data_IF_998967625638
#
_entry.id   IF_998967625638
#
_cell.length_a   1.000
_cell.length_b   1.000
_cell.length_c   1.000
_cell.angle_alpha   90.00
_cell.angle_beta   90.00
_cell.angle_gamma   90.00
#
_symmetry.space_group_name_H-M   'P 1'
#
loop_
_entity.id
_entity.type
_entity.pdbx_description
1 polymer ?
#
# COMPACT_ATOMS: atom_id res chain seq x y z
N UNK A 1 -22.08 2.08 -7.93
CA UNK A 1 -22.27 0.76 -9.04
C UNK A 1 -23.10 -0.72 -9.50
N UNK A 2 -23.80 -1.23 -10.15
CA UNK A 2 -24.33 -1.86 -10.38
C UNK A 2 -23.77 -3.05 -10.63
N UNK A 3 -24.53 -4.48 -10.05
CA UNK A 3 -23.83 -5.96 -10.28
C UNK A 3 -25.08 -6.05 -10.15
N UNK A 4 -24.38 -7.38 -11.19
CA UNK A 4 -25.89 -8.56 -11.30
C UNK A 4 -25.29 -9.41 -11.09
N UNK A 5 -25.91 -10.69 -10.85
CA UNK A 5 -25.72 -12.20 -10.71
C UNK A 5 -25.63 -13.10 -11.42
N UNK A 6 -24.57 -13.26 -12.22
CA UNK A 6 -24.57 -14.63 -13.06
C UNK A 6 -25.68 -16.01 -13.04
N UNK A 7 -25.20 -16.80 -13.85
CA UNK A 7 -25.83 -18.17 -14.17
C UNK A 7 -24.84 -19.20 -13.11
N UNK A 8 -23.49 -18.72 -13.03
CA UNK A 8 -22.52 -19.81 -12.68
C UNK A 8 -22.69 -18.94 -11.14
N UNK A 9 -23.70 -18.24 -10.67
CA UNK A 9 -23.71 -17.40 -9.24
C UNK A 9 -22.62 -16.46 -8.72
N UNK A 10 -21.82 -16.23 -9.58
CA UNK A 10 -21.20 -14.97 -9.59
C UNK A 10 -21.21 -13.69 -10.13
N UNK A 11 -20.86 -13.11 -9.24
CA UNK A 11 -21.29 -11.46 -9.89
C UNK A 11 -20.22 -10.84 -10.24
N UNK A 12 -20.99 -9.83 -11.52
CA UNK A 12 -20.14 -9.06 -12.60
C UNK A 12 -20.73 -7.53 -12.46
N UNK A 13 -19.90 -6.72 -12.37
CA UNK A 13 -19.84 -5.53 -12.13
C UNK A 13 -20.67 -4.89 -13.63
N UNK A 14 -21.52 -3.89 -13.85
CA UNK A 14 -21.68 -3.07 -15.19
C UNK A 14 -21.26 -1.49 -15.07
N UNK A 15 -21.19 -1.16 -15.75
CA UNK A 15 -21.26 0.48 -16.33
C UNK A 15 -22.98 1.33 -15.67
N UNK A 16 -22.60 2.14 -14.70
CA UNK A 16 -23.83 2.86 -14.36
C UNK A 16 -23.91 4.68 -14.64
N UNK A 17 -24.93 5.15 -15.00
CA UNK A 17 -24.79 7.02 -14.88
C UNK A 17 -25.41 6.73 -13.44
N UNK A 18 -24.43 7.93 -12.91
CA UNK A 18 -25.84 8.46 -11.50
C UNK A 18 -25.75 10.09 -12.01
N UNK A 19 -27.29 10.47 -11.74
CA UNK A 19 -27.75 11.44 -12.55
C UNK A 19 -28.95 11.96 -11.77
N UNK A 20 -28.71 13.18 -10.84
CA UNK A 20 -30.35 13.45 -10.34
C UNK A 20 -31.06 12.62 -9.18
N UNK A 21 -30.00 12.30 -8.70
CA UNK A 21 -30.12 10.72 -7.69
C UNK A 21 -30.64 9.62 -8.04
N UNK A 22 -30.93 9.48 -9.38
CA UNK A 22 -30.88 8.11 -9.75
C UNK A 22 -29.41 7.46 -10.42
N UNK A 23 -29.59 6.18 -10.51
CA UNK A 23 -28.77 5.10 -11.22
C UNK A 23 -29.54 4.92 -12.45
N UNK A 24 -29.37 4.82 -13.74
CA UNK A 24 -29.18 4.39 -14.72
C UNK A 24 -28.01 3.52 -15.50
N UNK A 25 -29.00 2.26 -15.89
CA UNK A 25 -27.70 1.15 -16.73
C UNK A 25 -28.79 0.67 -17.64
N UNK A 26 -28.05 0.09 -18.97
CA UNK A 26 -28.80 -0.72 -19.57
C UNK A 26 -28.66 -2.23 -19.42
N UNK A 27 -29.20 -3.28 -19.39
CA UNK A 27 -29.06 -4.45 -19.99
C UNK A 27 -29.66 -5.08 -21.02
N UNK A 28 -29.22 -5.95 -21.54
CA UNK A 28 -29.99 -7.42 -22.36
C UNK A 28 -30.38 -8.49 -21.92
N UNK A 29 -30.68 -8.53 -20.99
CA UNK A 29 -31.46 -9.67 -20.22
C UNK A 29 -32.05 -9.42 -18.99
N UNK A 30 -32.57 -10.64 -18.39
CA UNK A 30 -33.69 -10.56 -17.44
C UNK A 30 -32.44 -11.15 -15.82
N UNK A 31 -32.53 -10.43 -14.69
CA UNK A 31 -31.59 -10.59 -13.80
C UNK A 31 -32.01 -9.95 -12.61
N UNK A 32 -31.53 -10.35 -11.17
CA UNK A 32 -31.84 -9.02 -9.97
C UNK A 32 -30.35 -8.49 -10.22
N UNK A 33 -30.49 -7.76 -9.53
CA UNK A 33 -29.49 -6.35 -10.11
C UNK A 33 -29.65 -5.69 -7.98
N UNK A 34 -27.80 -5.28 -8.53
CA UNK A 34 -27.73 -4.86 -6.52
C UNK A 34 -26.95 -3.65 -7.02
N UNK A 35 -27.69 -3.08 -5.85
CA UNK A 35 -26.67 -1.17 -6.53
C UNK A 35 -26.15 -0.93 -4.97
N UNK A 36 -24.22 -0.96 -4.82
CA UNK A 36 -23.58 -0.38 -3.61
C UNK A 36 -22.77 0.74 -3.96
N UNK A 37 -22.83 1.48 -3.35
CA UNK A 37 -21.39 2.28 -3.03
C UNK A 37 -20.16 1.80 -2.59
N UNK A 38 -19.15 1.75 -3.40
CA UNK A 38 -17.99 0.99 -3.14
C UNK A 38 -17.34 2.53 -1.72
N UNK A 39 -17.68 2.43 -0.59
CA UNK A 39 -17.20 3.04 0.24
C UNK A 39 -15.17 2.13 -0.17
N UNK A 40 -14.80 3.42 -0.50
CA UNK A 40 -13.20 3.45 -0.78
C UNK A 40 -12.23 2.54 0.24
N UNK A 41 -11.95 1.18 -0.10
CA UNK A 41 -10.97 0.56 1.49
C UNK A 41 -10.28 1.78 1.74
N UNK A 42 -10.35 1.78 2.85
CA UNK A 42 -9.35 2.82 3.67
C UNK A 42 -7.64 2.15 3.18
N UNK A 43 -7.17 3.19 2.44
CA UNK A 43 -5.83 3.24 1.92
C UNK A 43 -5.01 2.48 2.90
N UNK A 44 -4.06 1.49 2.85
CA UNK A 44 -3.52 1.12 3.67
C UNK A 44 -2.64 2.48 3.75
N UNK A 45 -2.85 2.98 5.39
CA UNK A 45 -1.72 3.73 5.83
C UNK A 45 0.12 3.88 5.39
N UNK A 46 0.16 4.56 4.35
CA UNK A 46 1.70 4.40 3.86
C UNK A 46 2.53 4.68 5.45
N UNK A 47 3.53 2.98 5.70
CA UNK A 47 3.60 3.33 6.82
C UNK A 47 4.68 4.56 7.15
N UNK A 48 4.27 5.03 8.43
CA UNK A 48 4.57 6.28 8.83
C UNK A 48 6.01 6.17 8.16
N UNK A 49 6.92 6.55 7.75
CA UNK A 49 7.93 6.95 6.86
C UNK A 49 9.32 6.21 8.04
N UNK A 50 8.96 5.10 8.11
CA UNK A 50 10.72 4.77 9.59
C UNK A 50 12.20 5.52 9.16
N UNK A 51 12.07 6.92 9.18
CA UNK A 51 13.21 7.30 9.42
C UNK A 51 14.37 6.66 9.82
N UNK A 52 14.95 5.83 9.10
CA UNK A 52 15.92 5.38 9.33
C UNK A 52 17.38 6.07 9.21
N UNK A 53 16.81 7.30 9.24
CA UNK A 53 18.13 8.21 9.40
C UNK A 53 18.84 7.95 10.65
N UNK A 54 18.20 7.20 12.09
CA UNK A 54 18.77 7.25 13.24
C UNK A 54 19.83 5.70 12.97
N UNK A 55 19.35 4.75 12.57
CA UNK A 55 20.20 3.71 12.19
C UNK A 55 21.16 3.80 11.49
N UNK A 56 21.11 4.78 10.20
CA UNK A 56 22.13 5.29 9.28
C UNK A 56 23.15 6.25 10.52
N UNK A 57 23.04 7.03 10.81
CA UNK A 57 23.43 7.55 12.29
C UNK A 57 24.39 6.61 12.92
N UNK A 58 24.04 5.44 13.39
CA UNK A 58 24.51 4.75 14.62
C UNK A 58 25.47 3.78 13.76
N UNK A 59 25.04 3.12 12.80
CA UNK A 59 26.37 2.64 11.83
C UNK A 59 27.22 3.01 11.54
N UNK A 60 27.22 4.64 10.85
CA UNK A 60 28.21 5.47 10.74
C UNK A 60 29.19 5.59 11.94
N UNK A 61 28.78 5.84 13.23
CA UNK A 61 29.09 6.05 14.39
C UNK A 61 30.13 4.55 14.81
N UNK A 62 29.62 3.50 14.66
CA UNK A 62 30.19 2.21 14.52
C UNK A 62 31.30 1.99 14.15
N UNK A 63 31.29 2.39 12.21
CA UNK A 63 32.74 1.89 11.65
C UNK A 63 33.64 2.68 11.85
N UNK A 64 33.27 4.47 12.23
CA UNK A 64 34.23 5.25 12.79
C UNK A 64 35.29 4.75 13.84
N UNK A 65 34.58 4.18 15.01
CA UNK A 65 35.36 3.06 16.12
C UNK A 65 36.02 2.52 15.56
N UNK A 66 35.58 1.23 14.69
CA UNK A 66 36.02 0.18 14.37
C UNK A 66 37.53 1.19 13.83
N UNK A 67 37.91 1.57 12.76
CA UNK A 67 38.68 2.55 12.42
C UNK A 67 39.83 2.69 13.37
N UNK A 68 39.19 3.43 14.13
CA UNK A 68 39.71 4.41 15.39
C UNK A 68 40.69 3.19 16.28
N UNK A 69 40.23 2.02 16.54
CA UNK A 69 40.76 1.28 17.48
C UNK A 69 41.94 0.42 16.21
N UNK A 70 41.47 0.09 15.11
CA UNK A 70 42.40 -0.60 13.94
C UNK A 70 43.80 0.56 13.95
N UNK A 71 43.48 1.53 14.04
CA UNK A 71 44.47 2.60 13.55
C UNK A 71 45.39 2.46 14.84
N UNK A 72 44.56 2.20 15.83
CA UNK A 72 45.78 2.47 17.48
C UNK A 72 45.96 0.87 17.61
N UNK A 73 45.69 -0.05 17.17
CA UNK A 73 46.14 -1.24 17.11
C UNK A 73 47.32 -1.31 16.12
N UNK A 74 47.41 -0.79 15.03
CA UNK A 74 48.41 -0.90 14.01
C UNK A 74 49.64 -0.02 14.71
N UNK A 75 49.40 1.04 15.38
CA UNK A 75 50.24 2.55 15.66
C UNK A 75 50.59 1.40 17.11
N UNK A 76 50.00 1.09 17.89
CA UNK A 76 50.48 -0.15 19.59
C UNK A 76 51.80 -0.73 18.73
N UNK A 77 51.69 -1.52 17.84
CA UNK A 77 52.24 -2.48 17.37
C UNK A 77 53.54 -2.40 16.55
N UNK A 78 54.00 -0.98 16.22
CA UNK A 78 55.10 -0.81 15.33
C UNK A 78 55.99 0.31 16.86
N UNK A 79 55.51 1.10 17.78
CA UNK A 79 56.68 1.21 19.32
C UNK A 79 56.39 -0.19 19.91
#
# INVERSE_FOLDING_TARGET
MVYYVKDDGNTEKMNCVYKDGNVSFETSHLSYFAISYEVPEPMPEEPAGSSNAVYYAIAVVAILIVIAAAAYFIVKRKQ
#
